data_IF_011210665280
#
_entry.id   IF_011210665280
#
_cell.length_a   1.000
_cell.length_b   1.000
_cell.length_c   1.000
_cell.angle_alpha   90.00
_cell.angle_beta   90.00
_cell.angle_gamma   90.00
#
_symmetry.space_group_name_H-M   'P 1'
#
loop_
_entity.id
_entity.type
_entity.pdbx_description
1 polymer ?
#
# COMPACT_ATOMS: atom_id res chain seq x y z
N UNK A 1 12.85 -16.38 37.73
CA UNK A 1 13.42 -16.22 36.75
C UNK A 1 12.94 -14.95 35.67
N UNK A 2 11.59 -15.61 34.55
CA UNK A 2 10.97 -14.82 33.78
C UNK A 2 10.74 -13.68 34.22
N UNK A 3 9.99 -12.89 35.43
CA UNK A 3 9.77 -11.87 36.08
C UNK A 3 10.93 -10.39 36.89
N UNK A 4 11.95 -11.74 37.04
CA UNK A 4 13.16 -10.89 37.58
C UNK A 4 14.11 -10.63 36.83
N UNK A 5 14.74 -10.81 35.79
CA UNK A 5 15.48 -10.64 34.95
C UNK A 5 14.83 -9.87 33.44
N UNK A 6 13.41 -10.25 33.25
CA UNK A 6 13.14 -9.51 32.10
C UNK A 6 12.05 -8.38 32.47
N UNK A 7 11.15 -8.23 33.55
CA UNK A 7 10.20 -7.20 34.02
C UNK A 7 9.25 -7.91 32.94
N UNK A 8 8.76 -8.91 32.62
CA UNK A 8 7.48 -9.61 32.23
C UNK A 8 6.12 -9.21 33.63
N UNK A 9 5.23 -8.85 33.14
CA UNK A 9 4.09 -8.98 34.11
C UNK A 9 3.34 -10.23 34.47
N UNK A 10 2.98 -10.45 35.40
CA UNK A 10 2.34 -11.77 35.94
C UNK A 10 1.30 -12.85 34.93
N UNK A 11 0.66 -11.77 34.28
CA UNK A 11 -0.32 -12.26 33.20
C UNK A 11 0.72 -12.59 31.70
N UNK A 12 1.61 -11.95 31.44
CA UNK A 12 2.56 -12.21 30.35
C UNK A 12 3.63 -13.99 30.92
N UNK A 13 3.68 -13.83 31.93
CA UNK A 13 4.70 -15.14 32.66
C UNK A 13 3.57 -16.37 32.57
N UNK A 14 2.42 -16.18 32.76
CA UNK A 14 1.12 -17.03 32.24
C UNK A 14 0.98 -17.48 31.20
N UNK A 15 0.47 -16.91 30.08
CA UNK A 15 0.67 -17.11 28.79
C UNK A 15 1.35 -17.93 28.58
N UNK A 16 2.32 -17.59 28.88
CA UNK A 16 4.00 -18.54 28.31
C UNK A 16 4.10 -20.05 28.70
N UNK A 17 4.00 -19.92 30.20
CA UNK A 17 3.79 -21.04 30.37
C UNK A 17 2.69 -22.59 30.25
N UNK A 18 1.44 -21.52 29.81
CA UNK A 18 0.12 -22.61 29.49
C UNK A 18 0.51 -22.82 27.82
N UNK A 19 1.20 -22.31 26.85
CA UNK A 19 0.84 -22.33 26.15
C UNK A 19 2.19 -23.21 25.28
N UNK A 20 2.86 -23.91 26.32
CA UNK A 20 3.90 -25.02 26.15
C UNK A 20 4.16 -26.03 26.97
N UNK A 21 2.77 -26.49 27.83
CA UNK A 21 2.60 -27.26 28.26
C UNK A 21 3.78 -28.57 28.79
N UNK A 22 4.48 -28.35 29.42
CA UNK A 22 6.13 -28.53 29.94
C UNK A 22 5.63 -29.94 30.85
N UNK A 23 6.21 -31.59 30.06
CA UNK A 23 6.45 -32.35 31.01
C UNK A 23 7.55 -32.62 31.35
N UNK A 24 7.73 -33.36 32.78
CA UNK A 24 9.20 -33.42 33.60
C UNK A 24 9.41 -34.68 33.22
N UNK A 25 10.45 -35.18 33.30
CA UNK A 25 11.54 -36.58 33.28
C UNK A 25 11.60 -37.69 32.10
N UNK A 26 13.20 -37.08 31.25
CA UNK A 26 13.84 -38.36 31.45
C UNK A 26 14.25 -39.19 29.97
N UNK A 27 15.29 -39.01 29.61
CA UNK A 27 16.45 -39.51 29.03
C UNK A 27 16.73 -40.29 27.61
N UNK A 28 17.99 -39.51 27.59
CA UNK A 28 19.13 -40.43 26.58
C UNK A 28 19.00 -39.89 24.81
N UNK A 29 19.86 -39.11 24.67
CA UNK A 29 21.43 -39.39 23.98
C UNK A 29 21.57 -39.79 22.54
N UNK A 30 21.25 -38.81 21.34
CA UNK A 30 22.92 -38.54 21.04
C UNK A 30 22.77 -38.65 19.61
N UNK A 31 22.88 -37.55 18.55
CA UNK A 31 23.78 -37.65 17.44
C UNK A 31 23.51 -37.82 16.11
N UNK A 32 23.45 -36.75 15.33
CA UNK A 32 23.98 -36.27 14.07
C UNK A 32 24.19 -35.15 13.88
N UNK A 33 25.37 -34.52 13.89
CA UNK A 33 26.22 -33.94 12.93
C UNK A 33 25.80 -33.23 11.49
N UNK A 34 25.82 -32.11 11.17
CA UNK A 34 26.81 -31.36 10.18
C UNK A 34 26.79 -29.94 10.52
N UNK A 35 28.00 -29.01 10.23
CA UNK A 35 28.54 -27.73 9.99
C UNK A 35 27.93 -27.64 8.54
N UNK A 36 27.33 -26.70 8.47
CA UNK A 36 26.99 -25.54 7.61
C UNK A 36 27.97 -24.37 6.82
N UNK A 37 28.36 -23.99 6.22
CA UNK A 37 29.60 -23.48 5.84
C UNK A 37 28.83 -21.95 5.78
N UNK A 38 29.25 -20.77 5.94
CA UNK A 38 28.61 -19.59 5.86
C UNK A 38 28.68 -18.52 4.91
N UNK A 39 28.90 -19.45 3.53
CA UNK A 39 30.25 -18.59 2.04
C UNK A 39 29.01 -18.83 0.56
N UNK A 40 28.02 -19.21 0.71
CA UNK A 40 27.13 -19.46 -0.32
C UNK A 40 25.96 -18.21 -0.65
N UNK A 41 25.57 -17.49 0.02
CA UNK A 41 24.88 -16.27 -0.30
C UNK A 41 25.09 -15.12 -0.84
N UNK A 42 26.40 -15.08 -0.63
CA UNK A 42 26.68 -13.48 -1.73
C UNK A 42 26.60 -14.18 -3.66
N UNK A 43 26.53 -14.82 -3.78
CA UNK A 43 26.31 -15.55 -5.53
C UNK A 43 24.58 -15.89 -5.52
N UNK A 44 23.81 -15.63 -4.75
CA UNK A 44 22.33 -16.49 -5.43
C UNK A 44 21.79 -15.53 -5.82
N UNK A 45 21.16 -15.94 -7.09
CA UNK A 45 20.34 -15.15 -8.36
C UNK A 45 18.75 -14.96 -7.42
N UNK A 46 18.08 -14.42 -8.54
CA UNK A 46 16.60 -13.70 -7.69
C UNK A 46 15.77 -14.71 -7.75
N UNK A 47 15.69 -15.87 -8.49
CA UNK A 47 15.40 -16.94 -8.81
C UNK A 47 15.03 -18.09 -7.31
N UNK A 48 16.32 -17.87 -6.64
CA UNK A 48 17.38 -18.76 -5.86
C UNK A 48 16.67 -18.43 -4.27
N UNK A 49 16.39 -17.47 -4.26
CA UNK A 49 15.65 -16.16 -2.83
C UNK A 49 14.54 -17.02 -2.80
N UNK A 50 14.00 -16.98 -4.47
CA UNK A 50 12.31 -18.02 -4.02
C UNK A 50 11.93 -19.18 -4.01
N UNK A 51 12.97 -20.07 -3.72
CA UNK A 51 12.60 -21.78 -3.51
C UNK A 51 13.20 -21.67 -1.76
N UNK A 52 13.50 -20.72 -0.79
CA UNK A 52 13.97 -20.71 0.62
C UNK A 52 12.26 -20.82 0.96
N UNK A 53 12.25 -22.10 2.08
CA UNK A 53 10.87 -22.50 2.70
C UNK A 53 11.08 -21.76 3.60
N UNK A 54 9.57 -21.16 4.57
CA UNK A 54 9.42 -20.19 6.02
C UNK A 54 10.18 -20.74 6.76
N UNK A 55 10.14 -22.03 7.19
CA UNK A 55 11.21 -22.60 8.21
C UNK A 55 13.02 -22.80 7.75
N UNK A 56 13.60 -22.84 6.59
CA UNK A 56 14.84 -22.42 6.48
C UNK A 56 15.30 -20.82 6.76
N UNK A 57 14.02 -20.16 6.39
CA UNK A 57 14.26 -18.32 6.57
C UNK A 57 14.41 -18.07 8.22
N UNK A 58 13.38 -19.05 8.83
CA UNK A 58 13.24 -19.08 10.06
C UNK A 58 14.67 -19.39 10.31
N UNK A 59 15.06 -20.65 10.43
CA UNK A 59 16.25 -21.18 10.91
C UNK A 59 17.57 -20.22 10.44
N UNK A 60 17.75 -19.71 9.54
CA UNK A 60 18.79 -18.63 9.34
C UNK A 60 18.72 -17.06 9.95
N UNK A 61 17.37 -16.35 10.27
CA UNK A 61 17.15 -15.84 11.05
C UNK A 61 17.92 -15.84 12.83
N UNK A 62 17.42 -17.09 12.95
CA UNK A 62 18.17 -17.84 14.35
C UNK A 62 19.19 -18.39 14.68
N UNK A 63 20.39 -18.34 13.36
CA UNK A 63 21.93 -18.76 13.29
C UNK A 63 22.57 -17.29 13.10
N UNK A 64 21.92 -16.55 12.50
CA UNK A 64 22.93 -15.02 12.42
C UNK A 64 22.67 -14.07 13.26
N UNK A 65 23.40 -13.64 14.24
CA UNK A 65 22.91 -12.94 15.36
C UNK A 65 22.96 -11.35 15.45
N UNK A 66 23.14 -11.18 13.56
CA UNK A 66 23.14 -10.07 13.13
C UNK A 66 21.45 -9.37 12.73
N UNK A 67 21.28 -8.49 14.08
CA UNK A 67 19.79 -7.78 13.51
C UNK A 67 19.57 -6.95 12.34
N UNK A 68 20.71 -6.71 12.30
CA UNK A 68 20.83 -5.48 11.32
C UNK A 68 20.54 -6.00 9.41
N UNK A 69 21.49 -7.00 9.00
CA UNK A 69 21.29 -7.33 7.83
C UNK A 69 19.89 -8.47 7.90
N UNK A 70 19.46 -8.90 9.64
CA UNK A 70 17.69 -9.62 9.39
C UNK A 70 16.86 -8.76 8.83
N UNK A 71 16.99 -7.79 9.50
CA UNK A 71 15.93 -6.39 8.35
C UNK A 71 15.84 -6.06 7.40
N UNK A 72 16.51 -6.09 6.66
CA UNK A 72 16.39 -6.42 4.73
C UNK A 72 15.72 -7.43 4.14
N UNK A 73 16.23 -8.62 4.76
CA UNK A 73 16.08 -10.17 4.15
C UNK A 73 14.03 -9.85 4.83
N UNK A 74 14.02 -9.28 5.69
CA UNK A 74 12.32 -9.63 6.54
C UNK A 74 11.84 -8.95 5.29
N UNK A 75 12.31 -7.55 4.76
CA UNK A 75 11.52 -6.57 4.09
C UNK A 75 11.30 -7.50 2.46
N UNK A 76 12.35 -8.38 2.23
CA UNK A 76 11.83 -9.06 0.89
C UNK A 76 11.20 -10.28 0.90
N UNK A 77 11.40 -11.16 2.14
CA UNK A 77 10.55 -12.21 1.76
C UNK A 77 9.18 -13.40 2.82
N UNK A 78 8.36 -11.95 3.10
CA UNK A 78 6.87 -12.19 3.51
C UNK A 78 6.09 -11.21 3.65
N UNK A 79 5.57 -11.08 1.80
CA UNK A 79 4.25 -10.12 2.00
C UNK A 79 2.82 -11.03 2.46
N UNK A 80 2.51 -12.38 2.97
CA UNK A 80 1.81 -12.91 2.62
C UNK A 80 0.85 -13.88 4.04
N UNK A 81 2.00 -13.68 4.85
CA UNK A 81 0.89 -13.55 6.39
C UNK A 81 0.98 -12.90 7.56
N UNK A 82 1.98 -12.25 7.63
CA UNK A 82 2.53 -11.36 8.88
C UNK A 82 2.07 -9.99 8.51
N UNK A 83 2.55 -9.42 7.23
CA UNK A 83 1.85 -8.31 6.55
C UNK A 83 0.39 -8.15 6.65
N UNK A 84 -0.22 -9.51 5.82
CA UNK A 84 -1.84 -9.15 6.14
C UNK A 84 -1.90 -8.90 7.83
N UNK A 85 -1.64 -9.94 8.55
CA UNK A 85 -2.03 -9.22 9.87
C UNK A 85 -1.69 -7.71 10.34
N UNK A 86 -0.76 -7.73 10.31
CA UNK A 86 -0.30 -6.12 10.33
C UNK A 86 -1.40 -5.42 9.58
N UNK A 87 -1.10 -5.47 8.64
CA UNK A 87 -2.67 -4.68 7.84
C UNK A 87 -3.96 -4.92 8.27
N UNK A 88 -4.38 -5.92 8.78
CA UNK A 88 -5.62 -5.70 9.30
C UNK A 88 -5.66 -5.41 10.26
N UNK A 89 -4.51 -5.50 11.01
CA UNK A 89 -4.42 -4.54 12.64
C UNK A 89 -4.64 -3.19 12.50
N UNK A 90 -3.86 -2.22 11.52
CA UNK A 90 -4.06 -1.07 10.77
C UNK A 90 -5.30 -0.55 10.33
N UNK A 91 -5.84 -1.84 9.70
CA UNK A 91 -7.53 -1.16 9.04
C UNK A 91 -8.23 -0.78 10.36
N UNK A 92 -8.02 -1.92 11.32
CA UNK A 92 -8.98 -1.70 12.47
C UNK A 92 -8.79 -0.51 13.20
N UNK A 93 -7.58 0.07 13.76
CA UNK A 93 -7.02 1.34 14.76
C UNK A 93 -7.62 2.29 13.59
N UNK A 94 -7.19 2.44 12.12
CA UNK A 94 -7.87 3.38 11.84
C UNK A 94 -8.93 3.72 11.67
N UNK A 95 -10.00 2.41 11.73
CA UNK A 95 -11.17 2.83 11.35
C UNK A 95 -11.90 2.83 13.17
N UNK A 96 -11.40 2.24 14.01
CA UNK A 96 -11.30 3.20 15.18
C UNK A 96 -11.20 4.53 15.81
N UNK A 97 -10.11 4.54 14.74
CA UNK A 97 -10.32 6.78 15.16
C UNK A 97 -11.33 7.23 14.33
N UNK A 98 -11.93 6.24 12.98
CA UNK A 98 -12.95 7.74 12.60
C UNK A 98 -13.93 7.57 13.59
N UNK A 99 -14.14 6.15 13.97
CA UNK A 99 -15.18 5.81 14.93
C UNK A 99 -15.60 6.78 16.19
N UNK A 100 -14.42 6.92 16.58
CA UNK A 100 -13.88 7.31 18.17
C UNK A 100 -14.02 9.02 17.94
N UNK A 101 -14.08 9.73 16.82
CA UNK A 101 -14.33 11.47 16.50
C UNK A 101 -15.59 11.12 15.56
N UNK A 102 -16.81 10.96 16.41
CA UNK A 102 -18.24 11.31 15.36
C UNK A 102 -18.44 12.69 15.17
N UNK A 103 -18.06 13.24 16.31
CA UNK A 103 -17.95 15.14 16.17
C UNK A 103 -17.08 15.73 14.85
N UNK A 104 -16.44 14.74 14.24
CA UNK A 104 -15.65 15.38 12.91
C UNK A 104 -16.35 15.39 11.58
N UNK A 105 -16.35 16.49 11.26
CA UNK A 105 -17.36 16.15 9.85
C UNK A 105 -16.32 15.31 8.58
N UNK A 106 -17.33 14.22 8.71
CA UNK A 106 -16.44 13.07 8.18
C UNK A 106 -17.14 12.77 6.64
N UNK A 107 -16.69 12.86 6.21
CA UNK A 107 -17.64 12.67 4.43
C UNK A 107 -17.81 10.86 4.16
N UNK A 108 -18.89 10.81 4.62
CA UNK A 108 -19.19 9.46 4.47
C UNK A 108 -18.75 8.42 3.25
N UNK A 109 -19.53 9.08 2.27
CA UNK A 109 -19.73 8.87 1.01
C UNK A 109 -18.15 8.70 -0.39
N UNK A 110 -16.96 9.19 0.84
CA UNK A 110 -15.47 9.47 0.70
C UNK A 110 -15.54 8.15 1.07
N UNK A 111 -15.98 8.00 2.22
CA UNK A 111 -14.72 6.61 2.85
C UNK A 111 -15.70 5.29 2.61
N UNK A 112 -16.74 5.41 2.23
CA UNK A 112 -17.30 4.59 1.29
C UNK A 112 -16.21 3.85 -0.16
N UNK A 113 -15.72 4.75 -0.77
CA UNK A 113 -14.79 4.44 -1.71
C UNK A 113 -13.60 3.93 -1.24
N UNK A 114 -13.35 4.28 -0.36
CA UNK A 114 -11.97 4.36 0.77
C UNK A 114 -11.05 2.39 0.68
N UNK A 115 -10.14 2.21 0.09
CA UNK A 115 -9.59 1.12 -0.03
C UNK A 115 -9.44 0.00 1.16
N UNK A 116 -9.59 0.56 2.17
CA UNK A 116 -9.54 0.16 3.57
C UNK A 116 -10.70 0.06 3.83
N UNK A 117 -11.57 0.32 3.59
CA UNK A 117 -12.94 -0.22 3.70
C UNK A 117 -13.50 -1.46 3.38
N UNK A 118 -13.35 -2.96 4.33
CA UNK A 118 -14.17 -3.75 3.81
C UNK A 118 -15.50 -4.14 4.52
N UNK A 119 -16.01 -5.22 3.49
CA UNK A 119 -17.58 -5.69 4.31
C UNK A 119 -17.79 -5.94 5.15
N UNK A 120 -17.06 -5.80 6.29
CA UNK A 120 -17.14 -7.27 7.43
C UNK A 120 -17.29 -5.41 8.52
N UNK A 121 -16.40 -4.55 7.94
CA UNK A 121 -16.72 -3.30 8.35
C UNK A 121 -17.89 -2.34 8.11
N UNK A 122 -18.45 -2.38 6.98
CA UNK A 122 -19.74 -1.82 6.60
C UNK A 122 -20.63 -2.66 7.61
N UNK A 123 -20.36 -4.28 7.44
CA UNK A 123 -21.51 -5.21 8.15
C UNK A 123 -21.56 -5.07 9.59
N UNK A 124 -20.49 -4.50 10.38
CA UNK A 124 -20.44 -4.44 11.73
C UNK A 124 -20.82 -2.80 12.25
N UNK A 125 -20.94 -2.27 11.64
CA UNK A 125 -21.53 -0.87 11.47
C UNK A 125 -22.56 0.02 10.96
N UNK A 126 -23.63 -0.74 10.78
CA UNK A 126 -24.77 -0.45 10.13
C UNK A 126 -25.29 1.17 10.13
N UNK A 127 -24.93 1.50 11.64
CA UNK A 127 -25.14 2.67 11.99
C UNK A 127 -24.56 3.74 11.08
N UNK A 128 -23.68 3.41 10.38
CA UNK A 128 -22.73 4.43 9.73
C UNK A 128 -23.74 4.78 8.33
N UNK A 129 -23.75 5.90 7.95
CA UNK A 129 -24.11 6.24 6.53
C UNK A 129 -23.60 6.52 5.49
N UNK A 130 -23.21 4.86 4.99
CA UNK A 130 -22.43 4.03 3.84
C UNK A 130 -23.24 4.73 3.14
N UNK A 131 -22.56 4.79 1.53
CA UNK A 131 -23.11 5.05 0.24
C UNK A 131 -22.57 3.39 0.01
N UNK A 132 -23.84 3.00 -0.28
CA UNK A 132 -24.38 1.80 -1.23
C UNK A 132 -23.93 1.66 -2.78
N UNK A 133 -24.00 2.69 -3.19
CA UNK A 133 -23.65 3.21 -4.62
C UNK A 133 -22.27 3.24 -4.87
N UNK A 134 -21.48 3.84 -4.19
CA UNK A 134 -19.82 3.97 -4.10
C UNK A 134 -19.75 2.61 -3.08
N UNK A 135 -19.79 2.21 -2.29
CA UNK A 135 -19.41 0.70 -2.23
C UNK A 135 -19.64 -0.47 -3.26
N UNK A 136 -20.22 -0.46 -3.91
CA UNK A 136 -20.67 -1.03 -5.11
C UNK A 136 -19.55 -1.06 -5.96
N UNK A 137 -18.78 -0.25 -6.09
CA UNK A 137 -17.39 -0.10 -7.21
C UNK A 137 -16.39 -0.64 -6.54
N UNK A 138 -16.61 -0.37 -5.34
CA UNK A 138 -15.09 -0.81 -4.05
C UNK A 138 -14.85 -2.39 -4.53
N UNK A 139 -13.41 -2.27 -4.91
CA UNK A 139 -12.57 -4.03 -4.91
C UNK A 139 -12.99 -4.98 -3.99
N UNK A 140 -13.58 -4.43 -3.17
CA UNK A 140 -13.35 -5.34 -1.54
C UNK A 140 -15.31 -5.98 -1.76
N UNK A 141 -15.96 -5.35 -2.47
CA UNK A 141 -17.30 -5.67 -2.81
C UNK A 141 -17.03 -7.49 -3.95
N UNK A 142 -17.45 -8.24 -3.56
CA UNK A 142 -17.14 -9.57 -4.62
C UNK A 142 -18.66 -10.00 -5.18
N UNK A 143 -19.36 -10.28 -5.70
CA UNK A 143 -20.47 -10.84 -6.50
C UNK A 143 -20.97 -11.57 -5.21
N UNK A 144 -20.27 -12.40 -4.46
CA UNK A 144 -20.90 -13.30 -3.93
C UNK A 144 -21.22 -12.57 -2.54
N UNK A 145 -20.89 -11.24 -2.52
CA UNK A 145 -21.43 -10.86 -1.05
C UNK A 145 -22.68 -9.78 -1.97
N UNK A 146 -22.57 -9.39 -3.01
CA UNK A 146 -24.12 -9.15 -3.43
C UNK A 146 -25.21 -10.46 -3.23
N UNK A 147 -24.88 -11.03 -3.65
CA UNK A 147 -25.45 -12.41 -3.63
C UNK A 147 -26.47 -12.38 -2.49
N UNK A 148 -25.29 -12.52 -1.48
CA UNK A 148 -25.79 -13.19 0.11
C UNK A 148 -26.54 -12.06 0.51
N UNK A 149 -25.90 -10.70 0.19
CA UNK A 149 -27.16 -9.61 0.73
C UNK A 149 -28.18 -8.94 -0.26
N UNK A 150 -29.06 -9.68 -0.59
CA UNK A 150 -29.89 -9.21 -1.57
C UNK A 150 -30.68 -7.97 -1.39
N UNK A 151 -30.92 -7.74 0.01
CA UNK A 151 -31.52 -6.27 0.81
C UNK A 151 -30.91 -5.46 1.01
N UNK A 152 -29.65 -5.41 0.62
CA UNK A 152 -29.03 -4.25 0.45
C UNK A 152 -28.88 -3.14 -1.28
N UNK A 153 -29.06 -1.87 -0.96
CA UNK A 153 -29.47 -1.22 -2.09
C UNK A 153 -27.92 -0.99 -2.76
N UNK A 154 -27.86 -2.42 -3.37
CA UNK A 154 -26.65 -2.23 -4.15
C UNK A 154 -26.99 -1.62 -5.44
N UNK A 155 -25.89 -0.88 -6.40
CA UNK A 155 -25.68 -0.41 -7.39
C UNK A 155 -25.35 -1.11 -8.95
N UNK A 156 -26.05 -1.80 -9.57
CA UNK A 156 -25.46 -2.29 -10.58
C UNK A 156 -25.24 -1.61 -11.73
N UNK A 157 -25.88 -0.20 -11.50
CA UNK A 157 -24.51 0.60 -12.46
C UNK A 157 -23.49 0.94 -12.23
N UNK A 158 -23.21 0.71 -10.66
CA UNK A 158 -21.25 1.25 -10.08
C UNK A 158 -20.83 -0.18 -10.12
N UNK A 159 -21.59 -1.69 -10.02
CA UNK A 159 -20.88 -2.55 -10.22
C UNK A 159 -20.58 -3.49 -11.71
N UNK A 160 -21.41 -1.89 -12.38
CA UNK A 160 -20.82 -2.48 -13.93
C UNK A 160 -19.15 -2.16 -13.85
N UNK A 161 -18.84 -0.92 -13.16
CA UNK A 161 -17.07 -0.94 -13.43
C UNK A 161 -16.02 -1.77 -12.08
N UNK A 162 -16.86 -2.39 -11.40
CA UNK A 162 -16.41 -3.29 -10.18
C UNK A 162 -15.37 -4.37 -11.15
N UNK A 163 -13.98 -4.85 -10.32
CA UNK A 163 -13.14 -5.82 -11.10
C UNK A 163 -13.65 -6.87 -10.80
N UNK A 164 -13.93 -7.18 -9.75
CA UNK A 164 -14.61 -8.54 -9.68
C UNK A 164 -16.19 -8.87 -10.46
N UNK A 165 -17.15 -8.18 -11.12
CA UNK A 165 -17.77 -8.50 -12.30
C UNK A 165 -17.37 -8.81 -13.48
N UNK A 166 -17.57 -9.81 -13.67
CA UNK A 166 -17.18 -10.50 -14.92
C UNK A 166 -18.72 -10.56 -15.97
N UNK A 167 -18.03 -10.59 -16.96
CA UNK A 167 -18.88 -10.97 -18.48
C UNK A 167 -20.29 -11.55 -18.23
N UNK A 168 -19.83 -12.73 -17.28
CA UNK A 168 -20.80 -14.18 -17.30
C UNK A 168 -21.93 -13.67 -16.33
N UNK A 169 -21.20 -13.13 -15.34
CA UNK A 169 -22.47 -12.11 -14.13
C UNK A 169 -23.70 -11.49 -14.74
N UNK A 170 -23.05 -10.42 -16.15
CA UNK A 170 -23.58 -9.28 -16.50
C UNK A 170 -25.18 -10.59 -17.34
N UNK A 171 -24.38 -11.27 -17.98
CA UNK A 171 -25.11 -12.23 -19.12
C UNK A 171 -26.19 -12.58 -18.05
N UNK A 172 -25.85 -13.91 -17.04
CA UNK A 172 -27.02 -14.50 -16.24
C UNK A 172 -27.57 -13.44 -15.42
N UNK A 173 -27.35 -12.18 -14.98
CA UNK A 173 -28.16 -11.15 -14.35
C UNK A 173 -28.87 -9.99 -15.22
N UNK A 174 -29.09 -10.20 -16.64
CA UNK A 174 -29.32 -9.43 -17.23
C UNK A 174 -30.76 -8.64 -17.50
N UNK A 175 -31.85 -8.80 -16.02
CA UNK A 175 -33.05 -8.14 -15.77
C UNK A 175 -32.04 -6.56 -15.09
N UNK A 176 -30.96 -7.14 -14.52
CA UNK A 176 -30.59 -5.80 -13.74
C UNK A 176 -29.83 -4.74 -14.81
N UNK A 177 -30.10 -3.11 -13.52
CA UNK A 177 -29.62 -2.08 -14.67
C UNK A 177 -28.09 -2.10 -14.45
N UNK A 178 -27.47 -2.76 -15.75
CA UNK A 178 -26.22 -2.58 -15.75
C UNK A 178 -26.10 -1.31 -16.47
N UNK A 179 -24.78 -0.65 -16.16
CA UNK A 179 -24.05 0.69 -17.17
C UNK A 179 -23.34 0.25 -18.30
N UNK A 180 -23.46 0.22 -19.36
CA UNK A 180 -22.68 0.25 -20.83
C UNK A 180 -21.53 1.44 -20.48
N UNK A 181 -22.00 2.15 -20.16
CA UNK A 181 -20.23 3.20 -20.05
C UNK A 181 -19.56 2.31 -18.99
N UNK A 182 -19.75 1.91 -18.09
CA UNK A 182 -19.08 1.51 -16.67
C UNK A 182 -18.44 -0.11 -17.23
N UNK A 183 -19.40 -0.67 -17.91
CA UNK A 183 -18.91 -2.31 -18.32
C UNK A 183 -17.76 -1.97 -19.77
N UNK A 184 -18.23 -0.63 -20.63
CA UNK A 184 -16.73 -0.58 -21.77
C UNK A 184 -15.76 -0.34 -21.05
N UNK A 185 -15.03 0.46 -19.90
CA UNK A 185 -13.94 0.16 -19.46
C UNK A 185 -13.55 -0.21 -18.17
N UNK A 186 -14.52 -1.43 -18.33
CA UNK A 186 -14.35 -2.64 -17.27
C UNK A 186 -13.25 -3.78 -17.68
N UNK A 187 -12.14 -3.64 -16.86
CA UNK A 187 -10.48 -4.95 -17.12
C UNK A 187 -11.55 -6.51 -17.60
N UNK A 188 -12.50 -7.01 -17.09
CA UNK A 188 -13.28 -8.30 -17.72
C UNK A 188 -14.01 -8.09 -19.37
N UNK A 189 -13.78 -7.16 -19.86
CA UNK A 189 -14.44 -6.46 -20.91
C UNK A 189 -13.60 -7.22 -22.13
N UNK A 190 -13.35 -7.65 -22.91
CA UNK A 190 -12.76 -8.04 -23.93
C UNK A 190 -13.17 -7.98 -25.20
N UNK A 191 -12.21 -7.95 -26.29
CA UNK A 191 -13.02 -7.27 -27.34
C UNK A 191 -13.59 -8.75 -28.56
N UNK A 192 -13.39 -10.27 -27.73
CA UNK A 192 -14.57 -11.16 -28.27
C UNK A 192 -15.76 -10.89 -27.23
N UNK A 193 -15.79 -10.46 -26.21
CA UNK A 193 -17.26 -10.31 -25.41
C UNK A 193 -17.80 -9.13 -26.95
N UNK A 194 -17.03 -7.56 -26.87
CA UNK A 194 -17.47 -6.88 -27.68
C UNK A 194 -18.18 -7.37 -29.16
N UNK A 195 -17.49 -8.08 -29.64
CA UNK A 195 -17.61 -8.47 -31.34
C UNK A 195 -18.53 -9.46 -31.20
N UNK A 196 -19.09 -10.51 -29.75
CA UNK A 196 -19.97 -11.08 -29.93
C UNK A 196 -21.25 -10.64 -29.10
N UNK A 197 -21.59 -9.98 -28.76
CA UNK A 197 -22.55 -8.98 -28.32
C UNK A 197 -22.88 -7.68 -29.20
N UNK A 198 -22.77 -7.50 -30.86
CA UNK A 198 -22.91 -6.56 -31.35
C UNK A 198 -24.18 -5.28 -30.55
N UNK A 199 -25.44 -6.19 -30.36
CA UNK A 199 -26.48 -5.18 -29.89
C UNK A 199 -26.32 -4.50 -28.85
N UNK A 200 -25.24 -5.00 -28.23
CA UNK A 200 -25.01 -4.37 -26.55
C UNK A 200 -24.43 -2.72 -26.92
N UNK A 201 -25.07 -1.99 -26.25
CA UNK A 201 -24.46 -0.42 -26.79
C UNK A 201 -23.93 0.17 -25.91
N UNK A 202 -22.48 -0.73 -26.53
CA UNK A 202 -21.17 -0.47 -25.88
C UNK A 202 -20.84 1.51 -26.30
N UNK A 203 -20.11 2.03 -25.23
CA UNK A 203 -19.36 3.21 -25.28
C UNK A 203 -18.18 2.91 -26.10
N UNK A 204 -17.86 3.40 -27.17
CA UNK A 204 -16.37 3.48 -28.06
C UNK A 204 -15.43 4.37 -27.38
N UNK A 205 -15.75 5.59 -26.95
CA UNK A 205 -14.68 6.10 -25.65
C UNK A 205 -13.96 5.18 -25.20
N UNK A 206 -15.01 4.81 -23.96
CA UNK A 206 -14.49 3.97 -22.82
C UNK A 206 -13.98 2.76 -23.61
N UNK A 207 -14.13 2.08 -24.20
CA UNK A 207 -13.95 1.02 -25.38
C UNK A 207 -12.60 1.16 -25.70
N UNK A 208 -12.09 2.36 -26.51
CA UNK A 208 -10.77 2.98 -26.80
C UNK A 208 -9.51 3.18 -25.33
N UNK A 209 -10.34 3.47 -24.23
CA UNK A 209 -9.37 3.48 -23.06
C UNK A 209 -9.15 1.88 -22.73
N UNK A 210 -9.84 0.69 -22.97
CA UNK A 210 -10.17 -0.34 -21.94
C UNK A 210 -8.42 -1.11 -22.49
N UNK A 211 -8.06 -1.35 -21.60
CA UNK A 211 -6.65 -2.19 -21.50
C UNK A 211 -6.82 -3.42 -22.45
N UNK A 212 -7.49 -4.43 -22.71
CA UNK A 212 -8.31 -5.34 -23.64
C UNK A 212 -8.27 -4.76 -25.26
N UNK A 213 -8.25 -3.84 -25.65
CA UNK A 213 -8.55 -3.38 -26.80
C UNK A 213 -6.64 -2.45 -27.43
N UNK A 214 -6.12 -3.11 -28.47
CA UNK A 214 -5.41 -3.18 -28.81
C UNK A 214 -4.85 -2.07 -29.96
N UNK A 215 -3.41 -1.64 -30.52
CA UNK A 215 -3.73 -1.04 -32.07
C UNK A 215 -4.37 -1.90 -32.61
N UNK A 216 -3.75 -3.04 -32.84
CA UNK A 216 -4.00 -3.92 -33.94
C UNK A 216 -5.85 -4.31 -34.04
N UNK A 217 -6.48 -4.26 -32.97
CA UNK A 217 -7.85 -4.35 -32.92
C UNK A 217 -8.46 -3.30 -33.18
N UNK A 218 -7.94 -2.00 -32.93
CA UNK A 218 -8.78 -0.94 -33.71
C UNK A 218 -8.51 -0.99 -35.51
N UNK A 219 -7.43 -1.18 -35.81
CA UNK A 219 -7.10 -1.17 -37.41
C UNK A 219 -7.65 -2.07 -38.00
N UNK A 220 -7.96 -3.42 -37.58
CA UNK A 220 -8.67 -4.26 -38.12
C UNK A 220 -10.10 -4.31 -38.21
N UNK A 221 -10.69 -3.18 -37.24
CA UNK A 221 -11.78 -3.05 -37.06
C UNK A 221 -12.23 -1.46 -37.70
N UNK A 222 -12.29 -1.19 -38.36
CA UNK A 222 -12.08 0.66 -39.12
C UNK A 222 -13.54 0.84 -39.03
N UNK A 223 -14.63 0.13 -39.13
CA UNK A 223 -15.78 0.39 -39.22
C UNK A 223 -16.60 1.00 -37.31
N UNK A 224 -15.86 0.60 -36.57
CA UNK A 224 -15.76 1.00 -35.18
C UNK A 224 -15.37 2.56 -34.78
N UNK A 225 -16.38 3.45 -34.19
CA UNK A 225 -15.98 4.87 -33.92
C UNK A 225 -15.30 5.04 -33.04
N UNK A 226 -14.13 4.41 -33.14
CA UNK A 226 -12.84 4.73 -32.05
C UNK A 226 -12.52 5.92 -31.89
N UNK A 227 -11.97 6.21 -30.42
CA UNK A 227 -11.35 7.58 -29.75
C UNK A 227 -10.52 7.45 -29.85
N UNK A 228 -9.47 8.11 -30.72
CA UNK A 228 -8.00 7.98 -30.28
C UNK A 228 -7.48 8.75 -29.18
N UNK A 229 -8.21 9.99 -28.89
CA UNK A 229 -8.14 10.85 -28.08
C UNK A 229 -7.79 10.31 -26.81
N UNK A 230 -9.04 8.97 -26.52
CA UNK A 230 -9.09 8.50 -25.38
C UNK A 230 -7.96 7.00 -25.34
N UNK A 231 -7.97 6.23 -26.61
CA UNK A 231 -6.75 5.63 -26.70
C UNK A 231 -5.81 6.08 -26.18
N UNK A 232 -5.23 7.60 -26.81
CA UNK A 232 -3.81 7.73 -25.66
C UNK A 232 -3.69 7.76 -24.26
N UNK A 233 -4.93 7.21 -23.68
CA UNK A 233 -4.77 6.34 -22.25
C UNK A 233 -4.58 5.71 -22.08
N UNK A 234 -4.64 4.57 -23.68
CA UNK A 234 -4.69 3.21 -23.34
C UNK A 234 -3.45 2.52 -22.71
N UNK A 235 -3.40 1.44 -21.80
CA UNK A 235 -1.78 0.63 -21.32
C UNK A 235 -1.12 0.33 -22.72
N UNK A 236 -1.64 0.18 -23.67
CA UNK A 236 -1.17 -0.18 -24.91
C UNK A 236 -0.97 0.34 -25.92
N UNK A 237 -1.07 1.78 -25.67
CA UNK A 237 -0.81 3.32 -26.76
C UNK A 237 1.03 3.04 -26.44
N UNK A 238 1.73 3.26 -27.57
CA UNK A 238 2.58 3.56 -27.52
C UNK A 238 3.36 5.07 -28.40
N UNK A 239 4.24 5.97 -29.00
CA UNK A 239 5.11 7.11 -29.58
C UNK A 239 4.35 6.50 -31.07
N UNK A 240 4.95 5.21 -31.68
CA UNK A 240 5.04 5.17 -32.81
C UNK A 240 4.03 4.96 -33.11
N UNK A 241 2.79 4.53 -32.71
CA UNK A 241 1.51 5.08 -32.89
C UNK A 241 1.61 6.10 -33.73
N UNK A 242 1.83 7.24 -33.11
CA UNK A 242 1.33 8.45 -33.78
C UNK A 242 2.18 8.80 -34.92
N UNK A 243 3.77 8.38 -34.90
CA UNK A 243 4.55 8.27 -35.96
C UNK A 243 3.55 7.93 -36.95
N UNK A 244 3.38 7.04 -36.85
CA UNK A 244 2.35 6.52 -38.34
C UNK A 244 0.97 6.73 -38.67
N UNK A 245 0.20 7.90 -37.55
CA UNK A 245 -0.84 7.84 -37.57
C UNK A 245 -0.40 9.35 -37.25
N UNK A 246 -0.03 10.63 -37.69
CA UNK A 246 -0.22 12.24 -37.24
C UNK A 246 -1.38 12.65 -37.46
N UNK A 247 -2.19 12.73 -38.35
CA UNK A 247 -3.50 13.08 -38.41
C UNK A 247 -4.48 12.63 -37.81
N UNK A 248 -4.64 11.73 -36.52
CA UNK A 248 -5.38 11.72 -35.78
C UNK A 248 -5.35 12.22 -34.73
N UNK A 249 -6.55 12.46 -34.38
CA UNK A 249 -6.85 13.94 -32.97
C UNK A 249 -6.30 12.61 -31.59
N UNK A 250 -5.19 13.01 -31.22
CA UNK A 250 -4.26 12.40 -30.15
C UNK A 250 -4.61 13.52 -29.11
N UNK A 251 -4.58 12.85 -27.87
CA UNK A 251 -4.78 13.73 -25.98
C UNK A 251 -2.78 13.95 -26.26
N UNK A 252 -2.57 15.41 -26.44
CA UNK A 252 -0.90 15.48 -26.73
C UNK A 252 -0.80 15.45 -25.02
N UNK A 253 -1.54 16.31 -23.94
CA UNK A 253 -1.37 16.75 -22.73
C UNK A 253 -1.12 15.22 -21.70
N UNK A 254 -2.18 14.30 -22.08
CA UNK A 254 -2.17 13.11 -21.52
C UNK A 254 -0.78 12.47 -22.12
N UNK A 255 -0.65 12.57 -23.51
CA UNK A 255 0.83 11.62 -23.46
C UNK A 255 2.07 12.73 -22.70
N UNK A 256 2.08 14.12 -22.93
CA UNK A 256 2.94 14.90 -22.36
C UNK A 256 3.16 14.58 -20.63
N UNK A 257 2.25 14.14 -19.64
CA UNK A 257 2.05 13.60 -19.04
C UNK A 257 2.89 12.41 -18.45
N UNK A 258 3.03 11.42 -19.63
CA UNK A 258 3.46 9.85 -19.31
C UNK A 258 4.98 9.47 -20.02
N UNK A 259 5.67 10.67 -20.35
CA UNK A 259 6.96 10.07 -21.05
C UNK A 259 8.16 10.35 -20.24
N UNK A 260 9.11 9.34 -21.12
CA UNK A 260 10.64 9.78 -20.54
C UNK A 260 10.59 11.21 -21.15
N UNK A 261 11.90 12.16 -21.00
CA UNK A 261 12.45 13.09 -21.41
C UNK A 261 12.96 12.71 -22.53
N UNK A 262 14.05 11.60 -22.44
CA UNK A 262 14.11 11.06 -23.72
C UNK A 262 13.40 11.03 -24.47
N UNK A 263 12.14 10.57 -24.50
CA UNK A 263 11.17 10.41 -25.86
C UNK A 263 10.88 11.91 -25.89
N UNK A 264 10.62 13.09 -25.21
CA UNK A 264 10.57 14.30 -25.78
C UNK A 264 11.71 14.65 -26.71
N UNK A 265 13.46 14.45 -26.48
CA UNK A 265 14.43 14.94 -26.94
C UNK A 265 14.30 14.12 -28.44
N UNK A 266 13.93 12.99 -28.72
CA UNK A 266 14.44 12.43 -29.90
C UNK A 266 12.67 12.29 -30.94
N UNK A 267 11.75 13.20 -30.26
CA UNK A 267 10.66 13.75 -31.26
C UNK A 267 9.94 14.72 -30.89
N UNK A 268 10.73 15.53 -31.42
CA UNK A 268 10.98 16.98 -31.38
C UNK A 268 9.66 17.66 -32.05
N UNK A 269 9.12 16.98 -33.59
CA UNK A 269 7.87 17.56 -34.30
C UNK A 269 6.51 17.14 -33.66
N UNK A 270 6.73 16.31 -32.00
CA UNK A 270 5.56 16.05 -31.15
C UNK A 270 5.06 17.23 -30.91
N UNK A 271 3.69 18.13 -31.05
CA UNK A 271 3.57 18.95 -30.12
C UNK A 271 3.39 18.97 -28.92
N UNK A 272 4.40 18.72 -27.83
CA UNK A 272 4.03 18.67 -26.23
C UNK A 272 3.52 19.56 -25.90
N UNK A 273 2.66 19.45 -25.07
CA UNK A 273 2.01 19.85 -24.20
C UNK A 273 2.46 20.04 -22.66
N UNK A 274 2.56 21.70 -22.39
CA UNK A 274 3.84 22.05 -21.56
C UNK A 274 2.97 22.12 -20.08
N UNK A 275 1.72 21.62 -19.91
CA UNK A 275 1.23 22.05 -18.80
C UNK A 275 1.05 20.29 -18.49
N UNK A 276 1.07 19.86 -19.28
CA UNK A 276 1.58 18.00 -19.51
C UNK A 276 3.05 17.75 -18.77
N UNK A 277 4.05 17.82 -19.29
CA UNK A 277 5.14 18.12 -19.17
C UNK A 277 5.77 18.27 -17.87
N UNK A 278 4.98 19.60 -17.34
CA UNK A 278 5.18 20.02 -15.92
C UNK A 278 4.57 19.30 -14.90
N UNK A 279 3.06 18.35 -15.16
CA UNK A 279 2.80 17.67 -14.38
C UNK A 279 3.42 16.06 -14.60
N UNK A 280 4.41 16.28 -15.46
CA UNK A 280 4.92 14.50 -15.76
C UNK A 280 5.82 14.17 -14.03
N UNK A 281 5.89 12.93 -14.05
CA UNK A 281 6.29 12.12 -12.78
C UNK A 281 8.05 11.86 -13.57
N UNK A 282 8.28 11.90 -14.54
CA UNK A 282 9.80 12.01 -15.15
C UNK A 282 10.34 13.34 -15.38
N UNK A 283 9.74 14.33 -14.78
CA UNK A 283 10.46 15.67 -15.32
C UNK A 283 10.97 15.93 -13.42
N UNK A 284 12.41 16.10 -13.77
CA UNK A 284 13.37 16.13 -12.80
C UNK A 284 13.20 17.61 -12.76
N UNK A 285 13.86 18.74 -11.70
CA UNK A 285 14.55 19.88 -11.50
C UNK A 285 15.48 20.28 -12.19
N UNK A 286 16.45 19.21 -12.82
CA UNK A 286 17.34 19.76 -13.44
C UNK A 286 17.24 19.70 -14.95
N UNK A 287 15.63 19.10 -15.44
CA UNK A 287 15.50 19.29 -16.52
C UNK A 287 14.73 20.38 -16.73
N UNK A 288 14.44 21.36 -15.70
CA UNK A 288 13.65 22.02 -15.77
C UNK A 288 14.42 23.50 -16.05
N UNK A 289 15.86 23.63 -15.05
CA UNK A 289 16.76 24.04 -15.50
C UNK A 289 17.31 24.33 -15.99
N UNK A 290 17.61 23.05 -17.06
CA UNK A 290 18.35 23.28 -18.73
C UNK A 290 17.19 23.67 -19.57
N UNK A 291 16.33 23.67 -19.33
CA UNK A 291 15.47 23.78 -20.69
C UNK A 291 14.45 25.09 -19.76
N UNK A 292 15.29 26.45 -19.74
CA UNK A 292 14.31 27.44 -19.71
C UNK A 292 13.26 28.43 -20.64
N UNK A 293 13.89 27.40 -21.74
CA UNK A 293 12.44 27.98 -22.81
C UNK A 293 11.77 27.59 -23.14
N UNK A 294 11.30 26.50 -22.08
CA UNK A 294 9.90 25.66 -22.11
C UNK A 294 8.83 26.44 -20.66
N UNK A 295 7.99 26.76 -21.11
CA UNK A 295 6.99 27.59 -20.33
C UNK A 295 6.45 26.51 -19.38
N UNK A 296 7.39 26.52 -17.89
CA UNK A 296 6.82 25.65 -16.98
C UNK A 296 5.93 26.06 -16.24
N UNK A 297 4.88 25.44 -15.68
CA UNK A 297 3.48 25.86 -14.81
C UNK A 297 3.71 25.43 -13.85
N UNK A 298 4.41 26.22 -12.74
CA UNK A 298 5.11 26.49 -11.52
C UNK A 298 4.13 25.97 -10.54
N UNK A 299 2.68 26.45 -10.17
CA UNK A 299 2.28 25.59 -9.58
C UNK A 299 1.62 24.04 -9.86
N UNK A 300 1.74 23.53 -10.99
CA UNK A 300 1.92 22.16 -11.41
C UNK A 300 3.01 21.71 -10.85
N UNK A 301 4.13 22.23 -11.38
CA UNK A 301 5.83 21.34 -10.66
C UNK A 301 5.67 21.62 -9.19
N UNK A 302 4.90 22.92 -8.25
CA UNK A 302 4.91 22.42 -7.09
C UNK A 302 4.04 21.48 -6.22
N UNK A 303 3.31 21.01 -7.16
CA UNK A 303 3.08 19.17 -6.56
C UNK A 303 3.53 17.98 -7.18
N UNK A 304 4.69 18.50 -7.86
CA UNK A 304 5.23 17.08 -8.66
C UNK A 304 6.69 16.55 -7.36
N UNK A 305 6.23 14.97 -7.47
CA UNK A 305 6.91 14.52 -6.80
C UNK A 305 8.88 14.79 -6.76
N UNK A 306 8.89 15.13 -7.69
CA UNK A 306 10.57 15.82 -8.13
C UNK A 306 11.00 16.65 -7.50
N UNK A 307 10.22 17.48 -7.05
CA UNK A 307 10.45 18.77 -6.06
C UNK A 307 10.42 18.53 -5.04
N UNK A 308 11.53 18.74 -4.41
CA UNK A 308 12.08 18.70 -2.95
C UNK A 308 11.93 19.36 -2.67
N UNK A 309 11.92 20.07 -0.90
CA UNK A 309 11.89 20.91 -0.33
C UNK A 309 12.97 21.28 -0.30
N UNK A 310 14.52 21.06 -0.34
CA UNK A 310 16.10 21.12 -0.54
C UNK A 310 15.52 22.24 -2.10
N UNK A 311 14.75 21.69 -2.83
CA UNK A 311 15.17 22.29 -4.82
C UNK A 311 14.13 23.75 -4.05
N UNK A 312 13.04 23.46 -3.64
CA UNK A 312 12.04 24.91 -3.12
C UNK A 312 13.16 26.14 -2.40
N UNK A 313 13.62 25.21 -1.39
CA UNK A 313 14.60 26.40 -0.16
C UNK A 313 15.61 27.00 -1.13
N UNK A 314 16.61 26.14 -1.93
CA UNK A 314 17.52 26.81 -2.50
C UNK A 314 17.04 27.71 -3.55
N UNK A 315 16.08 27.54 -4.34
CA UNK A 315 15.55 28.50 -5.48
C UNK A 315 14.43 29.19 -5.23
N UNK A 316 14.27 30.10 -4.30
CA UNK A 316 13.24 30.72 -3.42
C UNK A 316 12.53 32.03 -4.66
N UNK A 317 13.26 32.36 -5.27
CA UNK A 317 12.76 33.14 -6.59
C UNK A 317 12.05 33.09 -7.34
N UNK A 318 11.96 31.39 -7.96
CA UNK A 318 10.87 30.48 -8.50
C UNK A 318 9.41 31.15 -7.95
N UNK A 319 8.48 30.85 -9.00
CA UNK A 319 7.06 31.23 -8.32
C UNK A 319 6.68 30.17 -7.85
N UNK A 320 6.59 29.39 -6.87
CA UNK A 320 6.53 27.99 -6.36
C UNK A 320 4.78 28.25 -5.74
N UNK A 321 4.19 27.66 -5.70
CA UNK A 321 2.91 27.38 -5.13
C UNK A 321 2.91 27.12 -3.90
N UNK A 322 2.85 27.53 -2.88
CA UNK A 322 2.80 26.97 -1.47
C UNK A 322 1.59 26.25 -0.83
N UNK A 323 0.75 26.56 -2.06
CA UNK A 323 -0.90 26.06 -1.47
C UNK A 323 -0.41 24.57 -2.48
N UNK A 324 -0.01 24.12 -3.12
CA UNK A 324 0.20 22.94 -3.94
C UNK A 324 1.43 22.69 -3.16
N UNK A 325 2.35 22.97 -2.88
CA UNK A 325 3.55 22.09 -2.23
C UNK A 325 3.12 21.90 -0.60
N UNK A 326 1.64 22.42 -0.32
CA UNK A 326 1.14 21.50 0.84
C UNK A 326 0.82 20.01 0.92
N UNK A 327 0.30 19.92 -0.84
CA UNK A 327 -0.14 18.88 -0.53
C UNK A 327 1.01 17.44 -1.56
N UNK A 328 2.30 18.26 -1.48
CA UNK A 328 3.48 17.25 -2.23
C UNK A 328 3.85 16.51 -1.13
N UNK A 329 4.33 15.26 -1.97
CA UNK A 329 4.86 14.03 -1.40
C UNK A 329 5.90 13.90 -0.89
N UNK A 330 6.82 14.94 -0.84
CA UNK A 330 7.98 15.45 -0.41
C UNK A 330 8.03 16.37 1.13
N UNK A 331 6.72 17.38 0.63
CA UNK A 331 6.46 17.64 2.10
C UNK A 331 6.29 17.23 3.46
N UNK A 332 6.98 17.06 3.97
CA UNK A 332 6.76 15.82 5.19
C UNK A 332 6.56 16.88 6.18
N UNK A 333 5.59 16.32 7.27
CA UNK A 333 5.36 16.57 8.90
C UNK A 333 6.64 17.49 9.46
N UNK A 334 7.99 17.03 9.31
CA UNK A 334 8.73 18.02 9.63
C UNK A 334 9.00 18.86 9.36
N UNK A 335 9.13 18.90 7.77
CA UNK A 335 9.36 20.02 7.55
C UNK A 335 8.04 21.51 7.63
N UNK A 336 7.05 20.76 7.80
CA UNK A 336 5.80 21.94 8.19
C UNK A 336 6.07 22.74 9.82
N UNK A 337 6.39 21.60 10.50
CA UNK A 337 6.79 22.37 11.70
C UNK A 337 8.43 23.18 12.24
N UNK A 338 9.12 22.86 11.50
CA UNK A 338 10.29 23.42 11.24
C UNK A 338 10.48 24.77 10.49
N UNK A 339 9.44 25.07 9.71
CA UNK A 339 9.28 26.35 8.79
C UNK A 339 7.81 26.54 9.37
N UNK A 340 7.70 27.28 10.23
CA UNK A 340 6.33 27.82 10.75
C UNK A 340 6.39 29.02 10.17
N UNK A 341 7.39 29.79 9.49
CA UNK A 341 7.04 31.14 8.95
C UNK A 341 5.72 31.01 7.50
N UNK A 342 6.02 29.84 7.22
CA UNK A 342 5.39 29.04 6.12
C UNK A 342 3.89 28.68 5.92
N UNK A 343 3.21 29.82 5.41
CA UNK A 343 1.53 29.92 5.76
C UNK A 343 1.07 28.57 4.72
N UNK A 344 0.99 27.30 5.29
CA UNK A 344 1.13 26.10 4.80
C UNK A 344 -0.22 25.99 4.96
N UNK A 345 -0.84 25.73 3.49
CA UNK A 345 -2.31 25.62 3.53
C UNK A 345 -2.66 24.14 4.21
N UNK A 346 -3.23 24.02 5.35
CA UNK A 346 -3.83 22.93 6.03
C UNK A 346 -5.03 21.85 5.00
N UNK A 347 -5.86 22.30 4.67
CA UNK A 347 -6.49 21.70 3.47
C UNK A 347 -6.03 21.15 2.74
N UNK A 348 -4.89 21.50 2.26
CA UNK A 348 -4.19 21.46 0.95
C UNK A 348 -3.37 20.02 1.63
N UNK A 349 -2.48 20.34 3.07
CA UNK A 349 -2.07 19.04 3.89
C UNK A 349 -2.68 18.06 4.20
N UNK A 350 -3.98 17.93 4.84
CA UNK A 350 -5.36 16.94 4.67
C UNK A 350 -4.96 16.07 3.53
N UNK A 351 -4.55 16.72 2.28
CA UNK A 351 -4.19 16.31 0.96
C UNK A 351 -2.69 14.87 0.77
N UNK A 352 -1.94 15.65 1.86
CA UNK A 352 -0.45 15.15 1.62
C UNK A 352 -0.35 13.15 1.89
N UNK A 353 0.05 12.75 1.21
CA UNK A 353 0.25 11.35 1.58
C UNK A 353 1.12 11.15 3.46
N UNK A 354 1.85 12.08 3.58
CA UNK A 354 2.64 12.09 4.46
C UNK A 354 2.23 12.62 5.57
N UNK A 355 0.77 12.96 5.90
CA UNK A 355 -0.15 13.29 6.90
C UNK A 355 -0.70 11.94 7.41
N UNK A 356 -0.70 11.50 8.48
CA UNK A 356 -0.75 10.21 9.41
C UNK A 356 -2.23 10.42 9.71
N UNK A 357 -2.77 9.75 10.37
CA UNK A 357 -3.58 9.87 11.17
C UNK A 357 -3.34 10.36 12.95
N UNK A 358 -2.08 9.15 12.85
CA UNK A 358 -1.29 9.23 14.21
C UNK A 358 -0.96 11.26 14.09
N UNK A 359 -0.82 12.23 12.81
CA UNK A 359 -0.26 13.22 13.07
C UNK A 359 -1.69 14.07 13.58
N UNK A 360 -2.75 13.88 12.60
CA UNK A 360 -3.83 14.60 12.92
C UNK A 360 -3.79 14.40 14.30
N UNK A 361 -4.53 12.95 14.60
CA UNK A 361 -4.59 12.94 16.24
C UNK A 361 -3.68 13.80 17.25
N UNK A 362 -2.52 13.98 17.49
CA UNK A 362 -1.88 13.99 18.08
C UNK A 362 -1.12 16.04 17.51
N UNK A 363 -2.47 16.61 16.72
CA UNK A 363 -2.12 17.73 16.83
C UNK A 363 -3.81 17.83 16.07
N UNK A 364 -4.69 18.04 17.08
CA UNK A 364 -6.09 18.14 17.10
C UNK A 364 -6.70 19.55 16.49
N UNK A 365 -6.16 20.88 17.32
CA UNK A 365 -6.17 21.88 17.22
C UNK A 365 -5.54 22.53 15.71
N UNK A 366 -4.67 22.20 14.86
CA UNK A 366 -4.76 22.71 13.40
C UNK A 366 -5.93 22.46 12.71
N UNK A 367 -6.08 23.26 11.94
CA UNK A 367 -7.64 23.35 10.76
C UNK A 367 -7.82 22.11 9.75
N UNK A 368 -7.50 21.00 10.38
CA UNK A 368 -7.64 20.00 9.39
C UNK A 368 -8.91 19.72 8.61
N UNK A 369 -8.91 19.60 7.14
CA UNK A 369 -10.01 19.16 6.38
C UNK A 369 -10.54 17.73 6.48
N UNK A 370 -11.43 17.38 7.72
CA UNK A 370 -11.87 16.21 7.41
C UNK A 370 -12.44 15.68 6.45
N UNK A 371 -13.49 16.35 5.51
CA UNK A 371 -13.66 15.65 4.30
C UNK A 371 -12.21 15.04 3.47
N UNK A 372 -11.20 16.21 3.35
CA UNK A 372 -10.16 15.48 2.55
C UNK A 372 -8.94 14.86 3.41
N UNK A 373 -9.28 14.38 4.72
CA UNK A 373 -8.78 13.43 5.10
C UNK A 373 -9.60 11.63 5.19
N UNK A 374 -10.78 12.20 5.11
CA UNK A 374 -11.23 10.67 4.55
C UNK A 374 -11.02 10.36 3.02
N UNK A 375 -10.60 11.29 2.11
CA UNK A 375 -10.03 10.93 0.74
C UNK A 375 -8.41 10.80 0.75
N UNK A 376 -8.28 10.74 1.85
CA UNK A 376 -6.60 10.59 2.39
C UNK A 376 -6.48 8.50 2.59
N UNK A 377 -5.92 8.15 1.66
CA UNK A 377 -5.63 6.37 1.70
C UNK A 377 -4.64 5.80 2.88
N UNK A 378 -3.63 7.07 3.71
CA UNK A 378 -2.78 6.65 5.18
C UNK A 378 -2.28 6.00 4.24
N UNK A 379 -1.59 5.66 2.60
CA UNK A 379 -0.82 4.25 2.57
C UNK A 379 0.60 4.52 3.50
N UNK A 380 1.05 5.69 3.74
CA UNK A 380 2.09 5.33 4.22
C UNK A 380 2.22 5.57 5.61
N UNK A 381 1.60 5.88 6.39
CA UNK A 381 1.06 5.41 7.32
C UNK A 381 1.18 3.93 7.89
N UNK A 382 0.11 3.14 6.99
CA UNK A 382 -0.08 1.64 7.20
C UNK A 382 1.44 1.21 6.52
N UNK A 383 2.11 1.48 5.57
CA UNK A 383 3.08 0.45 5.31
C UNK A 383 4.15 1.04 6.78
N UNK A 384 4.24 1.98 7.11
CA UNK A 384 5.24 2.84 8.65
C UNK A 384 4.62 1.53 9.58
N UNK A 385 4.02 1.44 9.84
CA UNK A 385 2.75 0.86 10.89
C UNK A 385 3.03 -0.90 10.27
N UNK A 386 2.60 -0.78 9.18
CA UNK A 386 3.23 -2.51 9.18
C UNK A 386 4.29 -3.22 9.30
N UNK A 387 5.65 -2.61 8.88
CA UNK A 387 7.16 -2.13 9.01
C UNK A 387 7.56 -2.65 10.77
N UNK A 388 7.07 -1.77 11.50
CA UNK A 388 6.85 -1.47 12.72
C UNK A 388 6.16 -2.74 13.37
N UNK A 389 5.33 -3.08 12.91
CA UNK A 389 4.42 -4.63 13.60
C UNK A 389 5.38 -5.60 13.23
N UNK A 390 5.74 -5.92 11.66
CA UNK A 390 6.77 -6.56 11.30
C UNK A 390 8.14 -6.84 12.03
N UNK A 391 8.76 -5.54 12.69
CA UNK A 391 10.10 -5.37 13.38
C UNK A 391 9.45 -6.21 14.83
N UNK A 392 8.54 -5.97 15.30
CA UNK A 392 8.00 -6.34 16.52
C UNK A 392 7.50 -7.90 16.95
N UNK A 393 6.79 -8.54 15.80
CA UNK A 393 6.77 -9.89 15.62
C UNK A 393 7.63 -10.75 15.28
N UNK A 394 8.24 -10.01 14.64
CA UNK A 394 10.20 -11.13 14.55
C UNK A 394 10.56 -11.12 15.80
N UNK A 395 10.80 -9.90 16.35
CA UNK A 395 11.61 -9.76 17.73
C UNK A 395 10.94 -10.65 18.55
N UNK A 396 10.16 -10.42 19.02
CA UNK A 396 8.94 -11.46 19.83
C UNK A 396 9.08 -12.96 19.66
N UNK A 397 8.84 -13.22 18.54
CA UNK A 397 8.94 -14.48 17.93
C UNK A 397 10.50 -15.47 17.82
N UNK A 398 11.41 -14.46 17.95
CA UNK A 398 13.29 -15.23 17.59
C UNK A 398 13.58 -14.77 19.11
N UNK A 399 13.05 -13.97 20.14
CA UNK A 399 13.12 -13.90 21.52
C UNK A 399 12.85 -14.78 22.32
N UNK A 400 11.18 -15.57 21.98
CA UNK A 400 10.66 -16.28 22.50
C UNK A 400 11.73 -18.08 22.18
N UNK A 401 11.54 -18.07 20.76
CA UNK A 401 12.70 -18.92 20.34
C UNK A 401 14.11 -19.18 21.01
N UNK A 402 14.88 -17.79 21.23
CA UNK A 402 15.71 -18.18 21.93
C UNK A 402 16.05 -18.19 23.02
N UNK A 403 14.94 -17.54 23.93
CA UNK A 403 14.71 -17.69 25.52
C UNK A 403 14.32 -19.17 25.49
N UNK A 404 13.35 -19.67 24.68
CA UNK A 404 13.69 -21.33 24.95
C UNK A 404 14.56 -22.59 24.81
N UNK A 405 15.46 -22.05 24.20
CA UNK A 405 16.63 -22.87 23.73
C UNK A 405 17.68 -22.36 24.29
N UNK A 406 17.47 -21.14 25.00
CA UNK A 406 18.78 -21.35 26.02
C UNK A 406 18.24 -21.80 27.44
N UNK A 407 16.69 -21.59 27.81
CA UNK A 407 16.36 -22.70 28.87
C UNK A 407 16.71 -24.10 28.73
N UNK A 408 16.27 -24.43 27.19
CA UNK A 408 16.29 -25.87 27.63
C UNK A 408 17.91 -26.39 27.06
N UNK A 409 18.90 -25.27 26.91
CA UNK A 409 20.45 -25.72 26.89
C UNK A 409 20.78 -25.41 28.56
N UNK A 410 20.42 -24.54 29.47
CA UNK A 410 20.36 -24.25 30.86
C UNK A 410 19.56 -25.56 31.52
N UNK A 411 19.22 -26.08 31.23
CA UNK A 411 18.24 -27.19 31.66
C UNK A 411 18.56 -28.91 30.92
N UNK A 412 19.77 -28.82 29.95
CA UNK A 412 20.35 -29.87 29.62
C UNK A 412 21.96 -29.63 30.09
N UNK A 413 22.74 -28.71 30.71
CA UNK A 413 23.94 -28.41 31.25
C UNK A 413 23.14 -28.50 32.86
N UNK A 414 22.18 -28.59 33.30
CA UNK A 414 21.77 -28.89 34.81
C UNK A 414 21.51 -30.83 34.56
N UNK A 415 22.60 -31.45 34.46
CA UNK A 415 22.37 -32.87 35.37
C UNK A 415 22.50 -32.49 37.09
N UNK A 416 23.35 -31.31 37.13
CA UNK A 416 23.51 -31.79 39.08
C UNK A 416 22.68 -31.10 39.50
N UNK A 417 21.74 -31.32 40.42
CA UNK A 417 20.84 -31.44 41.38
C UNK A 417 21.26 -30.71 42.82
N UNK A 418 22.53 -30.96 42.45
CA UNK A 418 23.35 -30.63 44.42
C UNK A 418 23.52 -28.93 44.07
N UNK A 419 23.84 -28.43 42.90
CA UNK A 419 23.62 -27.17 42.36
C UNK A 419 22.60 -26.02 42.69
N UNK A 420 21.55 -26.80 43.19
CA UNK A 420 20.11 -26.19 43.01
C UNK A 420 19.39 -25.72 44.18
N UNK A 421 20.65 -26.92 45.22
CA UNK A 421 19.77 -26.66 46.67
C UNK A 421 20.84 -25.53 47.40
N UNK A 422 21.65 -24.96 46.37
CA UNK A 422 22.60 -23.85 47.16
C UNK A 422 22.18 -22.57 46.64
N UNK A 423 21.43 -22.60 45.29
CA UNK A 423 20.85 -21.20 45.10
C UNK A 423 19.30 -21.12 45.78
N UNK A 424 18.35 -22.33 45.71
CA UNK A 424 17.58 -21.86 46.94
C UNK A 424 17.40 -21.41 48.32
N UNK A 425 18.68 -22.10 48.75
CA UNK A 425 19.25 -22.05 50.32
C UNK A 425 19.90 -21.21 50.83
N UNK A 426 20.20 -20.01 50.16
CA UNK A 426 21.21 -18.87 50.15
C UNK A 426 20.14 -18.14 51.18
N UNK A 427 20.50 -18.12 52.78
CA UNK A 427 19.30 -17.30 53.50
C UNK A 427 19.52 -15.67 52.81
N UNK A 428 18.49 -14.63 53.09
CA UNK A 428 18.87 -13.37 52.70
C UNK A 428 19.56 -12.74 53.47
N UNK A 429 20.79 -12.43 53.64
CA UNK A 429 21.29 -11.40 54.39
C UNK A 429 20.50 -10.64 54.37
N UNK A 430 19.40 -9.94 55.59
CA UNK A 430 19.08 -8.67 56.23
C UNK A 430 20.06 -8.18 57.10
N UNK A 431 20.11 -6.56 57.02
CA UNK A 431 20.77 -5.74 57.43
C UNK A 431 21.73 -5.99 58.84
N UNK A 432 22.36 -4.93 58.57
CA UNK A 432 23.48 -4.53 59.81
C UNK A 432 24.90 -5.10 60.36
N UNK A 433 25.99 -4.57 60.14
CA UNK A 433 25.69 -2.85 60.72
C UNK A 433 26.78 -2.25 60.22
#
# INVERSE_FOLDING_TARGET
MLKNIWNFTETETNEILLKHNIPIKNKIKNKIKNKINCMMLFKMNKFELKIINHHKFEEFLLNNNNLEETTELIEEYDKTSVYQKGKKKWEEEWFDFIKNNPDKPWYYNILSENPNITWEMVKNNPHIPWNYDILSINKHITWEIVKDNPHIPWSYAYLSANPNITWDIVKNNSNKKWSNYHLSRNPNITWDIVKNNPKKKWNHRELSANPNITWDIIINNPDIPWCYNSFTSNPNFNIEIIKKNPDLNWNYYKLSLNVTWETVLDNPNIPWDNFGLSGNSNITWDIVKNNPNILWEYDILSYNQNITWDIVKNNPEEPWNYRNLSQNPNITWEIVINNPHIDWDYDYLSFNPNITFEIVKKNPNKAWNYKTLSENNFNLSREEYIKKFIKEYYFKECLLKVMSKRFMNYMEDYNDIEGLNKYCNTPKESEME
#
